data_IF_932785905143
#
_entry.id   IF_932785905143
#
_cell.length_a   1.000
_cell.length_b   1.000
_cell.length_c   1.000
_cell.angle_alpha   90.00
_cell.angle_beta   90.00
_cell.angle_gamma   90.00
#
_symmetry.space_group_name_H-M   'P 1'
#
loop_
_entity.id
_entity.type
_entity.pdbx_description
1 polymer ?
#
# COMPACT_ATOMS: atom_id res chain seq x y z
N UNK A 1 4.62 -26.04 4.40
CA UNK A 1 4.11 -24.90 3.69
C UNK A 1 3.68 -24.67 2.39
N UNK A 2 4.55 -24.93 1.13
CA UNK A 2 4.57 -25.44 0.13
C UNK A 2 4.25 -26.15 -0.45
N UNK A 3 2.81 -27.20 0.52
CA UNK A 3 1.84 -28.27 0.05
C UNK A 3 0.95 -28.29 0.61
N UNK A 4 0.36 -27.35 1.52
CA UNK A 4 -0.75 -27.19 2.09
C UNK A 4 -1.77 -26.82 1.10
N UNK A 5 -3.41 -27.24 1.45
CA UNK A 5 -4.36 -27.45 0.48
C UNK A 5 -4.19 -25.77 0.55
N UNK A 6 -4.21 -24.51 0.23
CA UNK A 6 -4.23 -23.40 0.53
C UNK A 6 -4.82 -22.57 -0.63
N UNK A 7 -5.64 -21.67 -1.18
CA UNK A 7 -6.55 -21.40 -1.85
C UNK A 7 -6.07 -19.69 -2.14
N UNK A 8 -5.40 -19.26 -1.29
CA UNK A 8 -4.95 -18.04 -0.95
C UNK A 8 -3.90 -17.53 -2.06
N UNK A 9 -3.12 -16.53 -2.77
CA UNK A 9 -2.56 -16.18 -3.27
C UNK A 9 -1.13 -15.99 -2.37
N UNK A 10 -0.03 -16.34 -3.12
CA UNK A 10 0.95 -16.74 -2.94
C UNK A 10 2.04 -15.55 -3.52
N UNK A 11 1.31 -15.27 -4.70
CA UNK A 11 2.03 -14.28 -6.26
C UNK A 11 1.06 -13.63 -6.85
N UNK A 12 0.98 -12.20 -6.88
CA UNK A 12 0.20 -11.78 -7.75
C UNK A 12 0.70 -10.31 -8.18
N UNK A 13 -0.03 -9.95 -9.24
CA UNK A 13 -0.03 -8.21 -10.46
C UNK A 13 -1.48 -7.88 -10.43
N UNK A 14 -1.78 -7.14 -10.17
CA UNK A 14 -3.11 -6.23 -10.12
C UNK A 14 -3.17 -4.90 -10.77
N UNK A 15 -3.31 -4.76 -11.86
CA UNK A 15 -3.30 -3.32 -12.76
C UNK A 15 -4.53 -3.21 -12.71
N UNK A 16 -4.67 -1.32 -12.11
CA UNK A 16 -5.28 -0.49 -11.32
C UNK A 16 -6.07 0.32 -12.16
N UNK A 17 -6.96 1.16 -12.90
CA UNK A 17 -7.09 2.13 -13.60
C UNK A 17 -8.21 3.11 -12.74
N UNK A 18 -7.49 4.43 -12.27
CA UNK A 18 -8.86 5.26 -11.41
C UNK A 18 -9.72 6.11 -12.43
N UNK A 19 -10.70 6.41 -11.60
CA UNK A 19 -11.25 7.82 -12.72
C UNK A 19 -10.55 8.86 -12.96
N UNK A 20 -9.87 9.41 -12.57
CA UNK A 20 -8.70 9.97 -12.90
C UNK A 20 -7.90 10.04 -13.91
N UNK A 21 -8.15 8.87 -14.61
CA UNK A 21 -6.79 8.29 -15.42
C UNK A 21 -5.40 8.06 -15.22
N UNK A 22 -5.47 8.04 -13.61
CA UNK A 22 -4.01 7.19 -13.35
C UNK A 22 -4.42 5.94 -13.06
N UNK A 23 -3.04 5.42 -13.33
CA UNK A 23 -2.92 4.05 -13.79
C UNK A 23 -2.02 3.52 -12.86
N UNK A 24 -2.04 2.45 -11.73
CA UNK A 24 -1.33 1.93 -10.90
C UNK A 24 -1.03 0.27 -10.94
N UNK A 25 -0.02 -0.46 -10.39
CA UNK A 25 -0.04 -1.75 -10.64
C UNK A 25 0.75 -1.81 -9.36
N UNK A 26 0.07 -3.14 -8.57
CA UNK A 26 0.52 -3.58 -7.45
C UNK A 26 1.69 -5.38 -7.79
N UNK A 27 2.43 -4.85 -7.06
CA UNK A 27 2.93 -6.40 -7.86
C UNK A 27 3.57 -6.97 -5.74
N UNK A 28 2.91 -8.27 -5.89
CA UNK A 28 3.12 -9.24 -4.92
C UNK A 28 3.59 -10.40 -4.72
N UNK A 29 4.56 -10.73 -3.86
CA UNK A 29 5.13 -12.26 -3.84
C UNK A 29 5.97 -12.79 -2.76
N UNK A 30 5.08 -14.09 -1.82
CA UNK A 30 6.14 -14.54 -1.01
C UNK A 30 7.49 -15.29 -1.13
N UNK A 31 7.66 -15.11 -2.56
CA UNK A 31 8.80 -16.11 -3.20
C UNK A 31 10.30 -15.27 -3.17
N UNK A 32 10.96 -14.40 -1.79
CA UNK A 32 11.20 -13.20 -2.36
C UNK A 32 12.76 -13.84 -1.36
N UNK A 33 13.82 -13.55 -1.41
CA UNK A 33 15.01 -13.74 -0.40
C UNK A 33 15.07 -12.56 0.58
N UNK A 34 14.51 -11.49 0.40
CA UNK A 34 14.54 -9.85 0.95
C UNK A 34 12.93 -9.62 1.42
N UNK A 35 12.73 -9.23 2.60
CA UNK A 35 11.12 -8.57 3.01
C UNK A 35 11.93 -7.23 2.06
N UNK A 36 10.50 -6.79 1.76
CA UNK A 36 10.89 -5.77 1.22
C UNK A 36 9.78 -4.63 0.61
N UNK A 37 9.51 -3.49 1.27
CA UNK A 37 8.21 -2.91 0.09
C UNK A 37 8.62 -1.70 -0.40
N UNK A 38 8.47 -1.70 -1.92
CA UNK A 38 8.90 -0.21 -2.53
C UNK A 38 7.55 0.44 -2.99
N UNK A 39 7.42 1.83 -3.16
CA UNK A 39 6.70 2.07 -4.23
C UNK A 39 7.82 3.27 -5.34
N UNK A 40 6.67 3.22 -6.78
CA UNK A 40 7.34 4.43 -7.28
C UNK A 40 6.35 4.81 -7.73
N UNK A 41 6.24 6.16 -7.72
CA UNK A 41 5.23 7.12 -7.91
C UNK A 41 5.66 8.02 -9.55
N UNK A 42 5.48 7.80 -10.77
CA UNK A 42 5.49 8.72 -11.69
C UNK A 42 5.24 9.91 -11.83
N UNK A 43 5.31 11.43 -11.76
CA UNK A 43 3.96 12.40 -11.95
C UNK A 43 4.81 13.00 -13.30
N UNK A 44 4.24 14.34 -13.79
CA UNK A 44 4.20 15.39 -14.53
C UNK A 44 5.72 16.04 -14.67
N UNK A 45 6.62 15.94 -13.17
CA UNK A 45 7.78 16.92 -13.06
C UNK A 45 8.77 16.01 -12.21
N UNK A 46 8.41 14.63 -12.40
CA UNK A 46 9.95 13.92 -11.55
C UNK A 46 9.44 12.35 -11.21
N UNK A 47 10.12 11.96 -10.90
CA UNK A 47 9.84 10.47 -9.84
C UNK A 47 9.92 10.77 -8.26
N UNK A 48 9.21 9.85 -7.63
CA UNK A 48 9.48 9.13 -6.45
C UNK A 48 9.41 8.30 -6.37
N UNK A 49 10.90 7.68 -5.48
CA UNK A 49 10.98 6.24 -4.93
C UNK A 49 11.07 6.02 -3.94
N UNK A 50 10.51 5.48 -2.86
CA UNK A 50 10.47 4.76 -1.37
C UNK A 50 10.56 3.73 -1.32
N UNK A 51 11.55 3.00 -0.02
CA UNK A 51 12.00 2.56 0.55
C UNK A 51 11.89 1.85 1.42
N UNK A 52 10.58 1.25 2.02
CA UNK A 52 10.21 0.90 3.60
C UNK A 52 11.47 0.12 4.41
N UNK A 53 11.87 -0.45 4.16
CA UNK A 53 12.91 -1.48 4.56
C UNK A 53 14.34 -0.38 5.19
N UNK A 54 14.94 0.51 3.74
CA UNK A 54 15.69 1.26 3.92
C UNK A 54 15.16 2.32 4.40
N UNK A 55 14.17 2.71 4.78
CA UNK A 55 13.41 4.18 5.80
C UNK A 55 14.08 5.33 4.33
N UNK A 56 14.02 5.60 3.10
CA UNK A 56 14.52 5.94 2.12
C UNK A 56 13.25 6.33 0.94
N UNK A 57 13.50 7.58 0.86
CA UNK A 57 12.85 8.14 -0.49
C UNK A 57 14.06 9.03 -1.53
N UNK A 58 13.88 8.78 -2.42
CA UNK A 58 14.32 9.67 -3.30
C UNK A 58 13.65 10.40 -4.39
N UNK A 59 13.60 11.31 -4.46
CA UNK A 59 13.23 12.83 -5.37
C UNK A 59 13.86 11.99 -6.89
N UNK A 60 13.13 12.37 -8.23
CA UNK A 60 14.27 12.82 -8.81
C UNK A 60 12.88 13.74 -9.93
N UNK A 61 14.10 14.91 -9.94
CA UNK A 61 13.17 15.43 -10.71
C UNK A 61 13.77 15.56 -12.44
N UNK A 62 12.62 15.67 -13.48
CA UNK A 62 13.04 15.80 -14.67
C UNK A 62 14.12 16.62 -14.86
N UNK A 63 15.54 16.56 -15.27
CA UNK A 63 16.55 17.29 -15.36
C UNK A 63 17.37 18.34 -14.52
N UNK A 64 16.59 17.46 -13.25
CA UNK A 64 17.55 18.05 -11.95
C UNK A 64 18.19 16.57 -11.60
N UNK A 65 19.01 17.03 -10.69
CA UNK A 65 20.13 15.81 -9.65
C UNK A 65 18.33 15.05 -9.08
N UNK A 66 18.84 13.95 -8.38
CA UNK A 66 18.43 12.99 -7.65
C UNK A 66 18.63 13.61 -6.37
N UNK A 67 17.69 13.69 -5.13
CA UNK A 67 17.82 13.90 -3.63
C UNK A 67 17.57 12.82 -2.96
N UNK A 68 18.00 11.75 -2.32
CA UNK A 68 17.89 11.12 -0.86
C UNK A 68 17.70 11.27 0.29
N UNK A 69 16.26 11.31 0.68
CA UNK A 69 15.95 11.40 1.91
C UNK A 69 15.70 10.33 2.64
N UNK A 70 16.18 10.26 3.60
CA UNK A 70 16.67 8.89 4.96
C UNK A 70 15.34 9.64 5.76
N UNK A 71 14.55 8.76 6.59
CA UNK A 71 13.05 8.65 7.07
C UNK A 71 13.31 8.17 8.78
N UNK A 72 14.13 8.74 9.36
CA UNK A 72 14.50 8.32 10.83
C UNK A 72 12.54 8.26 10.92
N UNK A 73 11.95 6.80 11.27
CA UNK A 73 10.83 6.47 12.01
C UNK A 73 11.07 6.63 13.43
N UNK A 74 10.55 7.24 13.98
CA UNK A 74 10.43 7.49 15.27
C UNK A 74 9.93 6.29 16.00
N UNK A 75 11.08 5.25 16.52
CA UNK A 75 10.42 4.30 17.05
C UNK A 75 10.34 2.55 16.45
N UNK A 76 10.94 2.89 15.04
CA UNK A 76 10.95 1.92 13.75
C UNK A 76 11.61 0.48 14.82
N UNK A 77 12.09 0.86 15.45
CA UNK A 77 13.24 -0.58 15.69
C UNK A 77 12.19 -0.98 17.14
N UNK A 78 11.48 -0.43 17.94
CA UNK A 78 11.21 -1.13 19.08
C UNK A 78 10.09 -2.16 19.01
N UNK A 79 8.86 -2.07 17.94
CA UNK A 79 8.25 -3.39 18.38
C UNK A 79 7.29 -3.09 16.36
N UNK A 80 7.22 -4.52 16.10
CA UNK A 80 6.71 -4.75 14.65
C UNK A 80 6.16 -3.83 13.79
N UNK A 81 6.31 -4.38 12.55
CA UNK A 81 5.72 -3.52 11.45
C UNK A 81 6.73 -2.08 11.02
N UNK A 82 7.92 -1.93 12.23
CA UNK A 82 8.51 -1.09 11.97
C UNK A 82 7.90 0.82 12.19
N UNK A 83 7.40 0.32 13.35
CA UNK A 83 6.78 1.11 14.63
C UNK A 83 5.45 1.36 13.98
N UNK A 84 4.79 0.83 12.77
CA UNK A 84 3.23 1.35 12.44
C UNK A 84 2.44 1.13 13.69
N UNK A 85 2.65 -0.31 14.41
CA UNK A 85 1.53 -0.67 15.51
C UNK A 85 1.58 0.65 16.69
N UNK A 86 2.89 1.01 17.04
CA UNK A 86 2.53 2.22 17.85
C UNK A 86 2.32 3.54 17.59
N UNK A 87 2.47 3.70 16.01
CA UNK A 87 1.77 4.74 15.93
C UNK A 87 0.21 4.57 15.38
N UNK A 88 -0.20 3.22 15.11
CA UNK A 88 -2.23 3.45 15.02
C UNK A 88 -2.28 4.12 16.58
N UNK A 89 -1.50 2.59 17.61
CA UNK A 89 -2.05 2.67 18.78
C UNK A 89 -2.19 4.43 19.33
N UNK A 90 -1.10 5.26 18.59
CA UNK A 90 -0.76 6.39 19.37
C UNK A 90 -2.12 7.98 19.09
N UNK A 91 -2.38 7.07 17.71
CA UNK A 91 -3.57 8.27 16.94
C UNK A 91 -4.58 7.82 17.32
N UNK A 92 -5.16 6.43 17.95
CA UNK A 92 -6.16 5.99 18.43
C UNK A 92 -6.40 6.85 19.28
N UNK A 93 -5.24 6.81 20.43
CA UNK A 93 -5.83 6.85 21.65
C UNK A 93 -5.68 8.93 21.79
N UNK A 94 -5.25 9.35 20.74
CA UNK A 94 -5.38 11.06 20.50
C UNK A 94 -6.83 11.16 19.95
N UNK A 95 -7.04 10.40 19.30
CA UNK A 95 -8.29 10.14 18.29
C UNK A 95 -9.58 10.73 19.85
N UNK A 96 -9.66 9.38 20.68
CA UNK A 96 -10.46 9.18 22.03
C UNK A 96 -10.21 10.61 22.58
N UNK A 97 -9.54 10.77 22.60
CA UNK A 97 -9.08 12.09 23.61
C UNK A 97 -9.83 13.31 23.25
N UNK A 98 -10.45 13.16 21.94
CA UNK A 98 -10.76 14.37 21.17
C UNK A 98 -9.71 15.57 20.60
N UNK A 99 -8.26 14.65 20.05
CA UNK A 99 -6.82 15.26 19.86
C UNK A 99 -6.96 15.46 18.39
N UNK A 100 -8.21 15.39 17.40
CA UNK A 100 -8.33 15.58 16.15
C UNK A 100 -9.27 14.32 15.57
N UNK A 101 -8.87 14.81 13.83
CA UNK A 101 -9.60 13.68 13.06
C UNK A 101 -7.59 12.41 13.03
N UNK A 102 -8.59 11.15 12.93
CA UNK A 102 -8.00 10.23 12.86
C UNK A 102 -7.16 10.13 10.96
N UNK A 103 -5.63 9.53 11.22
CA UNK A 103 -5.05 9.39 10.00
C UNK A 103 -5.80 8.53 8.76
N UNK A 104 -6.65 7.94 9.35
CA UNK A 104 -7.15 6.81 8.41
C UNK A 104 -8.35 6.72 9.47
N UNK A 105 -10.03 6.62 8.38
CA UNK A 105 -10.86 6.64 8.99
C UNK A 105 -11.52 5.19 8.06
N UNK A 106 -12.36 4.69 8.90
CA UNK A 106 -13.37 3.27 8.69
C UNK A 106 -13.63 2.88 7.24
N UNK A 107 -13.89 4.44 6.67
CA UNK A 107 -14.10 4.54 5.25
C UNK A 107 -13.09 4.09 4.51
N UNK A 108 -11.96 4.93 4.56
CA UNK A 108 -10.80 4.24 4.20
C UNK A 108 -10.45 3.37 4.17
N UNK A 109 -10.21 2.49 5.20
CA UNK A 109 -9.97 1.37 4.89
C UNK A 109 -10.53 0.43 4.58
N UNK A 110 -12.30 0.52 4.59
CA UNK A 110 -13.02 -0.26 3.94
C UNK A 110 -12.50 -0.24 2.31
N UNK A 111 -12.58 0.62 1.44
CA UNK A 111 -12.00 0.92 0.25
C UNK A 111 -10.75 0.67 0.25
N UNK A 112 -9.87 0.05 0.63
CA UNK A 112 -8.11 -0.63 0.35
C UNK A 112 -9.23 -1.86 1.07
N UNK A 113 -10.34 -2.25 1.65
CA UNK A 113 -10.39 -3.90 1.03
C UNK A 113 -11.03 -4.46 0.49
N UNK A 114 -12.47 -3.57 -0.05
CA UNK A 114 -13.31 -3.47 -1.61
C UNK A 114 -12.07 -3.33 -2.81
N UNK A 115 -11.33 -2.62 -2.85
CA UNK A 115 -9.99 -3.09 -4.01
C UNK A 115 -8.95 -4.64 -3.79
N UNK A 116 -9.02 -4.97 -2.64
CA UNK A 116 -8.29 -6.50 -2.41
C UNK A 116 -9.27 -7.46 -2.65
N UNK A 117 -10.59 -7.31 -2.35
CA UNK A 117 -11.54 -8.39 -2.58
C UNK A 117 -12.06 -8.53 -4.47
N UNK A 118 -12.25 -7.40 -4.75
CA UNK A 118 -12.28 -6.78 -6.22
C UNK A 118 -11.02 -7.53 -7.11
N UNK A 119 -9.93 -7.66 -6.66
CA UNK A 119 -8.85 -8.09 -7.11
C UNK A 119 -8.82 -9.35 -7.43
N UNK A 120 -8.81 -9.82 -6.26
CA UNK A 120 -9.44 -11.61 -6.01
C UNK A 120 -10.33 -12.19 -6.62
N UNK A 121 -11.87 -11.26 -6.98
CA UNK A 121 -12.36 -11.68 -8.07
C UNK A 121 -12.05 -11.45 -9.44
N UNK A 122 -11.63 -10.72 -9.85
CA UNK A 122 -11.03 -10.44 -11.11
C UNK A 122 -10.04 -11.33 -11.58
N UNK A 123 -9.42 -12.27 -10.91
CA UNK A 123 -8.46 -13.29 -10.61
C UNK A 123 -9.45 -14.63 -11.30
N UNK A 124 -10.54 -14.87 -10.22
CA UNK A 124 -11.34 -15.70 -10.53
C UNK A 124 -12.25 -15.80 -11.33
N UNK A 125 -12.66 -15.03 -11.95
CA UNK A 125 -13.47 -14.38 -13.29
C UNK A 125 -12.69 -14.31 -14.38
N UNK A 126 -11.62 -14.29 -14.23
CA UNK A 126 -10.91 -13.55 -15.54
C UNK A 126 -11.27 -12.29 -16.39
N UNK A 127 -11.73 -11.57 -15.53
CA UNK A 127 -11.93 -10.31 -16.43
C UNK A 127 -11.62 -8.99 -15.34
N UNK A 128 -11.85 -7.63 -15.76
CA UNK A 128 -12.05 -6.73 -15.22
C UNK A 128 -12.97 -6.70 -14.20
N UNK A 129 -13.11 -6.04 -12.80
CA UNK A 129 -13.77 -5.60 -12.24
C UNK A 129 -14.20 -3.98 -12.00
N UNK A 130 -15.22 -3.76 -12.18
CA UNK A 130 -15.61 -2.15 -11.97
C UNK A 130 -15.87 -2.09 -10.04
N UNK A 131 -15.04 -1.73 -9.21
CA UNK A 131 -15.10 -1.45 -8.43
C UNK A 131 -16.21 -0.88 -7.45
N UNK A 132 -17.02 0.21 -7.90
CA UNK A 132 -18.18 1.05 -7.64
C UNK A 132 -19.49 -0.59 -7.81
N UNK A 133 -19.51 -0.74 -8.83
CA UNK A 133 -20.21 -1.71 -9.53
C UNK A 133 -20.29 -3.21 -8.65
N UNK A 134 -19.01 -3.59 -7.88
CA UNK A 134 -18.48 -4.47 -6.83
C UNK A 134 -19.17 -4.45 -5.83
N UNK A 135 -19.17 -2.55 -5.60
CA UNK A 135 -19.45 -2.83 -4.00
C UNK A 135 -20.92 -2.53 -3.82
N UNK A 136 -21.45 -2.19 -4.72
CA UNK A 136 -22.72 -2.32 -5.15
C UNK A 136 -23.59 -3.91 -4.98
N UNK A 137 -22.54 -4.64 -5.24
CA UNK A 137 -23.04 -5.85 -5.35
C UNK A 137 -23.42 -6.66 -3.61
N UNK A 138 -22.06 -6.31 -2.91
CA UNK A 138 -21.94 -6.41 -1.10
C UNK A 138 -23.69 -6.25 -0.38
#
# INVERSE_FOLDING_TARGET
VYRCDNDVVDHQVVAMEFENGIAATLTMTAFTPRLTRTVRVMGTKGMIEGDLEQCTVTLQPFGGEAQTFSAEVLGANAYGHGGGDVGLMHDFVLQVRGGGEGRTSAKQSLESHLMAFAAEQARVSGAAVELAAFERSL
#
